data_IF_879228977958
#
_entry.id   IF_879228977958
#
_cell.length_a   1.000
_cell.length_b   1.000
_cell.length_c   1.000
_cell.angle_alpha   90.00
_cell.angle_beta   90.00
_cell.angle_gamma   90.00
#
_symmetry.space_group_name_H-M   'P 1'
#
loop_
_entity.id
_entity.type
_entity.pdbx_description
1 polymer ?
#
# COMPACT_ATOMS: atom_id res chain seq x y z
N UNK A 1 -12.34 -4.45 8.76
CA UNK A 1 -11.09 -4.27 7.55
C UNK A 1 -9.92 -3.81 8.24
N UNK A 2 -9.07 -4.36 7.68
CA UNK A 2 -8.09 -3.71 8.17
C UNK A 2 -7.34 -2.63 7.56
N UNK A 3 -6.71 -1.47 8.68
CA UNK A 3 -6.79 -0.37 7.97
C UNK A 3 -5.30 -0.19 7.25
N UNK A 4 -5.18 0.12 5.78
CA UNK A 4 -3.77 0.27 5.23
C UNK A 4 -2.69 0.98 5.96
N UNK A 5 -1.36 1.22 6.36
CA UNK A 5 -0.22 1.92 6.60
C UNK A 5 0.93 2.05 6.62
N UNK A 6 1.14 3.25 5.72
CA UNK A 6 2.83 3.33 5.81
C UNK A 6 3.49 3.62 6.70
N UNK A 7 4.94 2.78 7.31
CA UNK A 7 5.66 3.13 7.90
C UNK A 7 6.65 3.38 7.44
N UNK A 8 7.05 3.91 8.79
CA UNK A 8 8.84 4.38 8.17
C UNK A 8 10.16 3.56 8.14
N UNK A 9 11.43 3.75 6.94
CA UNK A 9 11.49 2.95 6.43
C UNK A 9 12.09 2.34 7.69
N UNK A 10 12.83 2.76 8.90
CA UNK A 10 13.36 1.50 9.48
C UNK A 10 12.53 1.16 10.53
N UNK A 11 10.93 1.23 10.74
CA UNK A 11 10.55 0.77 11.70
C UNK A 11 10.27 -0.89 11.49
N UNK A 12 10.62 -1.12 12.59
CA UNK A 12 10.57 -2.69 12.70
C UNK A 12 9.37 -3.62 12.38
N UNK A 13 9.03 -4.74 11.53
CA UNK A 13 7.49 -5.40 11.47
C UNK A 13 7.03 -5.42 12.80
N UNK A 14 5.53 -4.94 12.78
CA UNK A 14 4.82 -4.94 13.63
C UNK A 14 4.62 -6.66 13.81
N UNK A 15 4.32 -6.78 14.83
CA UNK A 15 4.21 -8.37 15.86
C UNK A 15 2.61 -8.82 15.16
N UNK A 16 2.99 -10.22 14.58
CA UNK A 16 2.16 -10.68 13.64
C UNK A 16 1.74 -10.10 12.61
N UNK A 17 2.62 -9.56 11.99
CA UNK A 17 2.66 -9.10 10.41
C UNK A 17 3.31 -10.27 10.12
N UNK A 18 3.41 -10.69 8.72
CA UNK A 18 4.20 -10.97 7.77
C UNK A 18 4.93 -10.28 6.91
N UNK A 19 6.48 -10.51 6.94
CA UNK A 19 7.22 -9.50 5.66
C UNK A 19 7.60 -10.73 4.56
N UNK A 20 6.65 -9.84 3.63
CA UNK A 20 6.79 -10.44 2.07
C UNK A 20 8.00 -9.94 1.26
N UNK A 21 8.78 -9.10 1.87
CA UNK A 21 10.28 -8.69 0.95
C UNK A 21 10.00 -7.46 0.73
N UNK A 22 11.51 -6.78 -0.19
CA UNK A 22 11.97 -5.88 -0.88
C UNK A 22 10.95 -6.26 -2.54
N UNK A 23 9.63 -5.43 -2.99
CA UNK A 23 9.65 -5.95 -4.23
C UNK A 23 9.09 -7.03 -4.72
N UNK A 24 8.39 -7.81 -3.49
CA UNK A 24 8.51 -9.32 -3.62
C UNK A 24 7.49 -9.48 -5.20
N UNK A 25 7.31 -11.12 -5.50
CA UNK A 25 6.71 -11.28 -6.48
C UNK A 25 5.14 -11.43 -5.88
N UNK A 26 4.56 -10.97 -7.00
CA UNK A 26 2.67 -10.85 -6.67
C UNK A 26 2.28 -11.95 -5.76
N UNK A 27 2.84 -13.28 -6.09
CA UNK A 27 1.69 -14.45 -5.87
C UNK A 27 2.18 -14.75 -4.63
N UNK A 28 3.66 -14.40 -3.98
CA UNK A 28 3.93 -13.86 -2.87
C UNK A 28 3.03 -13.00 -1.79
N UNK A 29 2.72 -11.95 -2.14
CA UNK A 29 2.18 -11.27 -1.61
C UNK A 29 0.04 -11.87 -1.54
N UNK A 30 -0.32 -12.21 -2.38
CA UNK A 30 -1.83 -13.20 -2.43
C UNK A 30 -0.90 -14.34 -1.04
N UNK A 31 -0.15 -15.02 -1.60
CA UNK A 31 -0.36 -16.44 -0.34
C UNK A 31 -0.36 -15.82 0.72
N UNK A 32 0.45 -15.10 0.95
CA UNK A 32 0.62 -14.38 2.59
C UNK A 32 -1.03 -13.73 3.11
N UNK A 33 -1.76 -12.79 2.07
CA UNK A 33 -2.25 -12.25 2.56
C UNK A 33 -3.95 -12.92 2.73
N UNK A 34 -3.48 -14.12 1.64
CA UNK A 34 -4.73 -15.44 2.04
C UNK A 34 -4.51 -16.37 3.14
N UNK A 35 -3.61 -15.87 4.16
CA UNK A 35 -3.51 -16.97 5.79
C UNK A 35 -4.21 -15.83 6.78
N UNK A 36 -4.73 -14.31 6.38
CA UNK A 36 -5.34 -13.79 6.78
C UNK A 36 -4.71 -12.39 8.05
N UNK A 37 -3.36 -12.85 7.57
CA UNK A 37 -2.57 -12.08 8.79
C UNK A 37 -2.14 -10.69 8.19
N UNK A 38 -1.95 -9.72 8.64
CA UNK A 38 -0.67 -8.43 8.11
C UNK A 38 0.21 -8.42 7.22
N UNK A 39 0.41 -8.43 5.80
CA UNK A 39 1.02 -8.41 5.20
C UNK A 39 2.17 -6.82 4.82
N UNK A 40 3.31 -6.87 5.02
CA UNK A 40 4.03 -5.79 4.89
C UNK A 40 4.87 -6.35 3.71
N UNK A 41 5.04 -4.62 2.79
CA UNK A 41 5.75 -4.74 1.76
C UNK A 41 6.60 -3.77 1.66
N UNK A 42 7.57 -3.83 1.37
CA UNK A 42 8.83 -2.74 1.07
C UNK A 42 8.96 -2.30 0.06
N UNK A 43 9.47 -1.32 -0.35
CA UNK A 43 9.32 -0.64 -1.89
C UNK A 43 10.98 0.43 -1.83
N UNK A 44 11.55 0.54 -2.39
CA UNK A 44 12.81 1.48 -2.32
C UNK A 44 12.70 2.52 -3.83
N UNK A 45 13.27 3.56 -3.72
CA UNK A 45 14.08 3.85 -4.63
C UNK A 45 14.65 5.33 -3.87
N UNK A 46 15.42 5.51 -4.83
CA UNK A 46 16.43 7.01 -4.57
C UNK A 46 15.29 8.19 -5.00
N UNK A 47 14.34 8.54 -5.71
CA UNK A 47 13.88 9.13 -6.31
C UNK A 47 13.40 10.24 -5.10
N UNK A 48 13.64 11.42 -5.13
CA UNK A 48 13.23 12.71 -4.61
C UNK A 48 12.19 13.05 -4.89
N UNK A 49 11.52 13.17 -5.93
CA UNK A 49 9.64 13.00 -6.47
C UNK A 49 9.36 11.52 -6.92
N UNK A 50 7.97 12.06 -6.09
CA UNK A 50 7.33 10.41 -6.14
C UNK A 50 7.30 10.09 -7.69
N UNK A 51 8.10 8.51 -7.28
CA UNK A 51 8.33 7.76 -8.46
C UNK A 51 6.99 7.22 -9.00
N UNK A 52 6.62 7.45 -9.59
CA UNK A 52 5.49 6.66 -10.63
C UNK A 52 5.14 4.91 -10.66
N UNK A 53 6.69 4.24 -10.61
CA UNK A 53 6.65 2.95 -10.66
C UNK A 53 6.50 2.35 -9.32
N UNK A 54 7.38 3.02 -8.42
CA UNK A 54 6.60 2.65 -7.14
C UNK A 54 5.64 2.62 -6.82
N UNK A 55 4.68 4.10 -6.75
CA UNK A 55 3.36 4.23 -6.72
C UNK A 55 2.45 2.83 -7.22
N UNK A 56 2.68 2.34 -8.76
CA UNK A 56 1.92 2.00 -9.52
C UNK A 56 2.23 0.47 -9.11
N UNK A 57 3.36 0.26 -7.92
CA UNK A 57 3.56 -1.13 -7.73
C UNK A 57 2.48 -1.35 -5.95
N UNK A 58 2.95 -0.59 -5.57
CA UNK A 58 2.13 0.18 -4.10
C UNK A 58 0.66 0.06 -4.37
N UNK A 59 -0.13 0.45 -5.91
CA UNK A 59 -1.35 0.23 -5.84
C UNK A 59 -1.70 -1.61 -6.20
N UNK A 60 -0.86 -2.43 -7.08
CA UNK A 60 -1.14 -3.36 -7.11
C UNK A 60 -0.87 -4.56 -5.86
N UNK A 61 0.09 -4.40 -5.05
CA UNK A 61 0.36 -4.94 -3.72
C UNK A 61 -1.05 -4.70 -3.28
N UNK A 62 -1.15 -3.68 -2.58
CA UNK A 62 -2.85 -3.16 -2.00
C UNK A 62 -3.87 -3.64 -2.58
N UNK A 63 -4.00 -3.98 -3.89
CA UNK A 63 -5.25 -4.97 -4.45
C UNK A 63 -5.02 -6.23 -3.67
N UNK A 64 -3.83 -6.85 -4.26
CA UNK A 64 -3.93 -8.40 -3.92
C UNK A 64 -3.49 -8.42 -2.01
N UNK A 65 -3.82 -7.33 -1.40
CA UNK A 65 -4.07 -7.62 0.25
C UNK A 65 -2.83 -7.04 1.23
N UNK A 66 -1.72 -6.53 0.49
CA UNK A 66 -0.85 -5.94 1.73
C UNK A 66 -1.69 -4.71 2.23
N UNK A 67 -1.34 -4.61 3.20
CA UNK A 67 -1.92 -3.90 5.20
C UNK A 67 -0.94 -2.94 5.46
N UNK A 68 0.34 -3.31 5.16
CA UNK A 68 1.22 -2.44 5.67
C UNK A 68 2.35 -2.40 4.44
N UNK A 69 2.76 -1.15 4.42
CA UNK A 69 3.80 -0.81 2.90
C UNK A 69 4.80 0.37 4.07
N UNK A 70 6.38 -0.20 3.44
CA UNK A 70 7.43 0.99 3.95
C UNK A 70 8.29 1.06 2.67
N UNK A 71 8.40 2.45 2.20
CA UNK A 71 8.54 3.10 1.61
C UNK A 71 9.64 4.65 1.72
N UNK A 72 10.65 5.02 0.67
CA UNK A 72 11.22 5.91 1.76
C UNK A 72 10.28 7.30 1.88
N UNK A 73 10.92 8.16 2.59
CA UNK A 73 9.97 9.19 3.22
C UNK A 73 9.67 10.27 1.94
N UNK A 74 10.27 10.40 0.65
CA UNK A 74 9.70 11.41 -0.25
C UNK A 74 8.81 10.32 -0.98
N UNK A 75 8.17 9.41 -0.34
CA UNK A 75 7.24 8.43 -1.43
C UNK A 75 6.24 8.41 -0.20
N UNK A 76 6.33 8.33 1.02
CA UNK A 76 5.46 8.32 2.04
C UNK A 76 4.08 8.85 1.38
N UNK A 77 3.45 9.96 1.19
CA UNK A 77 2.08 11.11 1.14
C UNK A 77 1.91 10.48 -0.35
N UNK A 78 2.54 10.09 -1.20
CA UNK A 78 2.08 9.92 -2.75
C UNK A 78 1.35 7.96 -2.91
N UNK A 79 2.12 7.25 -1.20
CA UNK A 79 1.92 6.36 -1.32
C UNK A 79 0.50 5.72 -0.97
N UNK A 80 0.30 6.81 0.52
CA UNK A 80 -0.58 7.22 1.32
C UNK A 80 -2.26 7.42 0.70
N UNK A 81 -1.98 8.10 -0.30
CA UNK A 81 -2.78 9.10 -1.58
C UNK A 81 -3.38 7.53 -2.36
N UNK A 82 -2.28 6.60 -2.93
CA UNK A 82 -2.89 5.72 -3.51
C UNK A 82 -3.53 4.67 -3.26
N UNK A 83 -2.84 3.98 -1.50
CA UNK A 83 -3.44 3.21 -0.95
C UNK A 83 -5.47 3.62 -0.70
N UNK A 84 -5.30 5.04 -0.41
CA UNK A 84 -6.53 5.70 -0.55
C UNK A 84 -7.54 5.73 -1.34
N UNK A 85 -7.14 5.72 -2.33
CA UNK A 85 -7.40 5.58 -4.05
C UNK A 85 -7.92 3.90 -4.12
N UNK A 86 -7.17 2.96 -3.85
CA UNK A 86 -7.43 1.50 -4.26
C UNK A 86 -8.43 1.23 -2.88
N UNK A 87 -8.90 2.09 -1.47
CA UNK A 87 -9.44 1.18 -0.61
C UNK A 87 -10.49 2.06 -1.16
N UNK A 88 -10.89 3.30 -2.21
CA UNK A 88 -11.99 3.90 -2.76
C UNK A 88 -12.73 3.18 -3.89
N UNK A 89 -11.75 2.13 -4.88
CA UNK A 89 -11.85 1.71 -6.14
C UNK A 89 -12.69 0.54 -5.62
N UNK A 90 -11.97 -0.35 -4.33
CA UNK A 90 -12.87 -1.05 -3.97
C UNK A 90 -14.05 -1.21 -2.84
N UNK A 91 -14.47 0.13 -3.08
CA UNK A 91 -15.64 0.48 -1.92
C UNK A 91 -15.57 0.44 -0.66
N UNK A 92 -14.30 0.09 0.02
CA UNK A 92 -14.00 0.08 1.20
C UNK A 92 -13.89 1.23 1.99
N UNK A 93 -13.67 2.49 1.17
CA UNK A 93 -13.57 3.63 1.69
C UNK A 93 -14.59 4.84 1.08
N UNK A 94 -15.19 5.90 1.82
CA UNK A 94 -15.94 6.58 0.44
C UNK A 94 -14.91 7.16 -0.18
N UNK A 95 -14.84 7.73 -1.51
CA UNK A 95 -13.86 8.82 -2.31
C UNK A 95 -13.73 9.97 -1.48
N UNK A 96 -12.90 10.82 -1.12
CA UNK A 96 -12.50 12.08 -0.40
C UNK A 96 -13.61 13.07 -1.22
N UNK A 97 -13.56 13.26 -2.29
CA UNK A 97 -14.59 14.31 -3.07
C UNK A 97 -15.50 13.74 -3.88
N UNK A 98 -16.41 13.58 -3.58
CA UNK A 98 -17.64 13.08 -4.28
C UNK A 98 -18.41 14.90 -5.04
N UNK A 99 -18.01 14.73 -6.33
CA UNK A 99 -19.20 15.74 -6.75
C UNK A 99 -20.05 15.00 -7.70
N UNK A 100 -21.63 15.70 -7.59
CA UNK A 100 -22.63 15.17 -8.50
C UNK A 100 -22.71 16.06 -9.30
N UNK A 101 -22.78 15.41 -10.59
CA UNK A 101 -22.83 16.62 -12.15
C UNK A 101 -24.16 16.85 -11.61
N UNK A 102 -24.72 17.70 -11.65
CA UNK A 102 -25.83 18.02 -11.48
C UNK A 102 -26.08 18.77 -13.13
N UNK A 103 -26.58 18.14 -13.83
CA UNK A 103 -27.18 18.81 -15.03
C UNK A 103 -28.04 19.68 -15.27
#
# INVERSE_FOLDING_TARGET
>A
MQERKVLAPDAPVPAGAADAGTAPPADRVERLAASGGAVLVTLETDAREPDPGLLAAASVYAWLGATLFRVPESQADGTRQVLDMVASIQGTRPPAVARRGLA
#
